data_IF_951692520060
#
_entry.id   IF_951692520060
#
_cell.length_a   1.000
_cell.length_b   1.000
_cell.length_c   1.000
_cell.angle_alpha   90.00
_cell.angle_beta   90.00
_cell.angle_gamma   90.00
#
_symmetry.space_group_name_H-M   'P 1'
#
loop_
_entity.id
_entity.type
_entity.pdbx_description
1 polymer ?
#
# COMPACT_ATOMS: atom_id res chain seq x y z
N UNK A 1 0.37 -38.38 34.78
CA UNK A 1 0.06 -37.85 33.88
C UNK A 1 -0.24 -35.91 34.38
N UNK A 2 -0.53 -35.61 35.44
CA UNK A 2 -0.44 -34.51 36.11
C UNK A 2 0.06 -33.45 35.16
N UNK A 3 1.80 -33.67 35.73
CA UNK A 3 2.77 -32.90 35.44
C UNK A 3 2.98 -32.30 33.90
N UNK A 4 2.63 -33.27 33.23
CA UNK A 4 2.50 -33.10 31.09
C UNK A 4 1.21 -32.58 30.95
N UNK A 5 0.06 -32.36 31.87
CA UNK A 5 -0.83 -30.84 31.30
C UNK A 5 -0.59 -30.10 32.28
N UNK A 6 -0.48 -29.71 33.47
CA UNK A 6 0.28 -28.33 33.89
C UNK A 6 1.38 -27.81 32.77
N UNK A 7 2.34 -28.53 32.30
CA UNK A 7 3.02 -27.90 31.73
C UNK A 7 2.30 -26.94 30.26
N UNK A 8 1.49 -28.01 29.73
CA UNK A 8 0.80 -27.75 28.69
C UNK A 8 0.13 -26.46 28.81
N UNK A 9 -0.62 -26.76 30.15
CA UNK A 9 -1.76 -25.30 30.28
C UNK A 9 -0.66 -24.23 30.06
N UNK A 10 0.53 -24.26 30.73
CA UNK A 10 1.48 -22.82 30.84
C UNK A 10 1.90 -22.45 29.98
N UNK A 11 2.05 -23.60 28.75
CA UNK A 11 2.21 -23.50 27.50
C UNK A 11 1.42 -22.44 26.93
N UNK A 12 0.12 -23.26 26.52
CA UNK A 12 -1.08 -22.26 26.47
C UNK A 12 -1.18 -20.60 26.81
N UNK A 13 -1.18 -20.57 28.26
CA UNK A 13 -1.10 -19.15 28.86
C UNK A 13 -0.43 -18.07 28.59
N UNK A 14 0.95 -19.02 28.20
CA UNK A 14 2.05 -18.04 27.65
C UNK A 14 1.75 -17.69 25.84
N UNK A 15 1.46 -18.58 25.46
CA UNK A 15 1.16 -18.17 23.84
C UNK A 15 0.11 -17.22 23.72
N UNK A 16 -0.91 -17.34 24.47
CA UNK A 16 -2.04 -16.64 24.13
C UNK A 16 -1.80 -14.70 25.07
N UNK A 17 -0.49 -14.79 26.13
CA UNK A 17 -0.56 -13.47 26.86
C UNK A 17 0.43 -12.74 25.77
N UNK A 18 1.35 -13.64 24.68
CA UNK A 18 1.94 -13.02 23.52
C UNK A 18 1.24 -12.13 22.58
N UNK A 19 0.08 -12.95 21.93
CA UNK A 19 -0.60 -12.56 21.01
C UNK A 19 -1.55 -11.22 21.55
N UNK A 20 -1.49 -11.10 22.76
CA UNK A 20 -2.30 -9.37 23.33
C UNK A 20 -0.98 -8.11 23.63
N UNK A 21 0.02 -8.59 23.27
CA UNK A 21 0.81 -7.80 23.31
C UNK A 21 1.41 -7.07 22.10
N UNK A 22 0.45 -7.31 20.98
CA UNK A 22 0.80 -6.85 19.43
C UNK A 22 -0.57 -6.03 19.89
N UNK A 23 0.07 -4.71 20.48
CA UNK A 23 -0.42 -3.12 20.15
C UNK A 23 -0.88 -2.87 18.87
N UNK A 24 -2.51 -2.34 18.54
CA UNK A 24 -3.43 -2.27 18.16
C UNK A 24 -2.98 -2.10 16.61
N UNK A 25 -3.52 -2.52 16.05
CA UNK A 25 -3.49 -2.25 14.83
C UNK A 25 -4.54 -0.88 14.58
N UNK A 26 -3.83 0.00 14.41
CA UNK A 26 -4.36 1.53 14.52
C UNK A 26 -4.80 1.51 12.59
N UNK A 27 -6.14 1.50 12.70
CA UNK A 27 -6.76 1.53 11.09
C UNK A 27 -6.42 2.92 10.70
N UNK A 28 -5.63 3.50 9.60
CA UNK A 28 -6.47 4.79 9.09
C UNK A 28 -7.22 5.36 9.21
N UNK A 29 -8.18 6.54 9.60
CA UNK A 29 -9.46 6.29 9.83
C UNK A 29 -9.61 7.02 8.14
N UNK A 30 -10.82 6.46 7.38
CA UNK A 30 -11.14 6.55 6.10
C UNK A 30 -11.51 8.20 6.31
N UNK A 31 -10.89 9.17 5.42
CA UNK A 31 -11.12 10.70 4.93
C UNK A 31 -12.35 10.60 5.10
N UNK A 32 -13.38 11.45 5.62
CA UNK A 32 -14.63 11.84 5.57
C UNK A 32 -14.41 12.75 4.30
N UNK A 33 -15.43 11.97 3.21
CA UNK A 33 -15.90 12.92 1.83
C UNK A 33 -15.99 14.53 2.40
N UNK A 34 -14.77 15.42 2.34
CA UNK A 34 -15.19 16.80 2.43
C UNK A 34 -14.77 17.27 1.07
N UNK A 35 -15.30 17.57 0.21
CA UNK A 35 -14.74 18.51 -0.56
C UNK A 35 -14.02 20.04 -0.29
N UNK A 36 -12.73 19.64 0.64
CA UNK A 36 -11.89 20.52 1.11
C UNK A 36 -11.19 20.42 0.57
N UNK A 37 -10.30 21.37 -0.80
CA UNK A 37 -8.97 21.92 -1.20
C UNK A 37 -8.21 20.93 -0.45
N UNK A 38 -7.81 19.41 -1.01
CA UNK A 38 -6.56 19.05 -0.56
C UNK A 38 -5.57 19.69 -0.70
N UNK A 39 -5.46 19.68 1.36
CA UNK A 39 -4.18 20.43 1.77
C UNK A 39 -2.91 19.18 0.92
N UNK A 40 -2.19 19.72 0.32
CA UNK A 40 -1.49 19.02 -0.40
C UNK A 40 0.17 19.56 0.62
N UNK A 41 0.31 18.41 1.34
CA UNK A 41 1.75 18.49 2.06
C UNK A 41 2.41 17.34 1.77
N UNK A 42 3.68 18.14 0.92
CA UNK A 42 4.49 17.43 -0.18
C UNK A 42 5.47 16.61 1.07
N UNK A 43 5.53 17.13 1.97
CA UNK A 43 6.46 15.98 3.03
C UNK A 43 5.79 14.74 3.19
N UNK A 44 4.41 14.10 2.83
CA UNK A 44 4.26 12.69 2.76
C UNK A 44 4.65 11.95 1.70
N UNK A 45 4.99 12.70 0.72
CA UNK A 45 5.65 12.44 -0.27
C UNK A 45 7.78 12.34 -0.37
N UNK A 46 8.00 11.09 -0.86
CA UNK A 46 9.27 10.89 -1.18
C UNK A 46 9.75 11.29 -2.30
N UNK A 47 10.91 11.65 -2.37
CA UNK A 47 11.83 13.01 -3.14
C UNK A 47 10.72 14.69 -3.83
N UNK A 48 11.53 14.89 -4.50
CA UNK A 48 11.20 16.72 -4.66
C UNK A 48 10.13 16.37 -5.42
N UNK A 49 8.96 16.15 -5.69
CA UNK A 49 7.86 15.96 -6.63
C UNK A 49 7.31 17.39 -6.48
N UNK A 50 6.89 17.69 -7.60
CA UNK A 50 5.95 18.84 -7.73
C UNK A 50 4.50 18.97 -7.22
N UNK A 51 3.90 19.82 -7.16
CA UNK A 51 2.46 20.03 -6.43
C UNK A 51 1.68 19.43 -7.45
N UNK A 52 1.55 19.53 -9.06
CA UNK A 52 0.80 18.83 -10.20
C UNK A 52 1.15 17.41 -9.85
N UNK A 53 2.20 17.11 -9.50
CA UNK A 53 2.95 15.83 -9.83
C UNK A 53 1.71 15.23 -8.29
N UNK A 54 2.08 15.61 -7.60
CA UNK A 54 1.32 15.56 -5.87
C UNK A 54 0.08 15.03 -6.28
N UNK A 55 -0.96 16.18 -6.76
CA UNK A 55 -2.55 15.88 -6.60
C UNK A 55 -2.49 14.62 -7.97
N UNK A 56 -1.74 14.56 -8.90
CA UNK A 56 -2.19 12.94 -9.62
C UNK A 56 -1.73 12.04 -8.97
N UNK A 57 -0.85 12.05 -8.41
CA UNK A 57 -0.64 10.78 -7.28
C UNK A 57 -1.52 10.62 -5.81
N UNK A 58 -2.46 11.54 -5.54
CA UNK A 58 -3.29 11.63 -4.42
C UNK A 58 -4.71 10.96 -5.52
N UNK A 59 -4.91 11.42 -6.72
CA UNK A 59 -6.02 10.92 -7.26
C UNK A 59 -6.10 9.26 -7.86
N UNK A 60 -4.41 8.85 -7.98
CA UNK A 60 -4.18 7.75 -8.19
C UNK A 60 -4.13 6.79 -6.93
N UNK A 61 -4.19 7.87 -5.87
CA UNK A 61 -4.13 6.59 -4.16
C UNK A 61 -5.36 6.27 -3.76
N UNK A 62 -6.73 6.99 -4.37
CA UNK A 62 -8.74 6.67 -4.54
C UNK A 62 -8.53 5.81 -5.59
N UNK A 63 -7.79 5.45 -6.15
CA UNK A 63 -8.09 4.35 -7.23
C UNK A 63 -7.26 3.23 -6.58
N UNK A 64 -7.46 2.01 -6.15
CA UNK A 64 -6.79 0.98 -5.16
C UNK A 64 -6.40 0.01 -6.37
N UNK A 65 -7.10 0.04 -7.44
CA UNK A 65 -6.87 -0.83 -8.74
C UNK A 65 -5.80 -0.55 -9.31
N UNK A 66 -5.32 1.08 -9.52
CA UNK A 66 -4.59 1.65 -10.84
C UNK A 66 -2.97 1.84 -9.50
N UNK A 67 -3.63 2.02 -7.55
CA UNK A 67 -2.20 2.77 -7.28
C UNK A 67 -1.93 1.22 -7.24
N UNK A 68 -1.89 -0.06 -6.69
CA UNK A 68 -1.80 -1.17 -6.32
C UNK A 68 -1.10 -1.53 -7.80
N UNK A 69 -1.36 -1.46 -9.63
CA UNK A 69 -0.39 -1.30 -10.32
C UNK A 69 0.63 -0.75 -10.60
N UNK A 70 0.40 0.25 -9.96
CA UNK A 70 1.41 1.78 -10.28
C UNK A 70 2.47 1.28 -9.08
N UNK A 71 2.36 0.93 -8.18
CA UNK A 71 2.76 0.57 -7.13
C UNK A 71 4.12 -0.52 -7.42
N UNK A 72 3.01 -1.81 -7.93
CA UNK A 72 3.86 -2.78 -8.41
C UNK A 72 5.15 -2.76 -9.70
N UNK A 73 4.58 -1.95 -10.01
CA UNK A 73 5.66 -1.42 -11.66
C UNK A 73 6.35 -0.54 -10.97
N UNK A 74 6.43 0.25 -10.28
CA UNK A 74 7.57 1.06 -9.42
C UNK A 74 8.48 0.20 -8.64
N UNK A 75 8.22 -0.85 -7.72
CA UNK A 75 8.70 -1.61 -7.59
C UNK A 75 9.49 -2.48 -8.19
N UNK A 76 9.14 -3.20 -8.99
CA UNK A 76 10.16 -4.13 -10.11
C UNK A 76 10.99 -3.06 -10.96
N UNK A 77 10.51 -2.47 -11.20
CA UNK A 77 11.70 -1.01 -11.91
C UNK A 77 12.58 -0.58 -11.74
N UNK A 78 12.78 -0.26 -10.13
CA UNK A 78 13.22 -0.05 -9.46
C UNK A 78 13.30 1.91 -9.46
N UNK A 79 12.76 2.31 -10.37
CA UNK A 79 12.64 3.41 -11.00
C UNK A 79 11.90 4.46 -10.19
N UNK A 80 12.20 5.37 -9.38
CA UNK A 80 11.56 6.51 -8.85
C UNK A 80 10.50 7.40 -9.49
N UNK A 81 10.31 7.51 -10.55
CA UNK A 81 9.72 8.03 -11.34
C UNK A 81 9.03 7.26 -12.08
N UNK A 82 8.96 6.45 -12.10
CA UNK A 82 7.33 5.17 -12.79
C UNK A 82 6.37 5.60 -12.19
N UNK A 83 6.28 5.30 -10.89
CA UNK A 83 4.81 5.78 -9.77
C UNK A 83 4.03 6.91 -9.97
N UNK A 84 4.68 7.93 -10.06
CA UNK A 84 4.15 9.27 -10.38
C UNK A 84 3.19 8.84 -12.20
N UNK A 85 4.35 9.19 -12.94
CA UNK A 85 3.82 8.43 -14.44
C UNK A 85 3.17 7.25 -14.39
N UNK A 86 3.13 6.43 -13.76
CA UNK A 86 1.97 5.56 -13.96
C UNK A 86 0.75 6.15 -13.41
N UNK A 87 0.79 6.42 -12.13
CA UNK A 87 -0.43 7.36 -11.78
C UNK A 87 -1.36 8.74 -12.65
N UNK A 88 -0.11 9.31 -13.57
CA UNK A 88 -0.65 10.19 -14.64
C UNK A 88 -1.30 9.89 -15.99
N UNK A 89 -0.85 8.50 -16.32
CA UNK A 89 -0.68 7.68 -17.57
C UNK A 89 -0.07 8.46 -18.64
N UNK A 90 1.52 9.21 -17.77
CA UNK A 90 2.09 10.31 -18.63
C UNK A 90 2.78 9.46 -20.21
N UNK A 91 3.05 9.65 -21.23
CA UNK A 91 3.46 8.58 -22.11
C UNK A 91 2.51 7.56 -22.45
N UNK A 92 1.71 7.02 -22.01
CA UNK A 92 0.76 5.40 -21.85
C UNK A 92 1.53 4.31 -21.15
N UNK A 93 2.69 5.31 -19.84
CA UNK A 93 3.11 4.28 -18.99
C UNK A 93 2.58 3.13 -18.09
N UNK A 94 0.69 3.78 -17.64
CA UNK A 94 0.21 2.93 -16.92
C UNK A 94 -0.32 1.41 -17.74
N UNK A 95 -0.42 1.85 -19.50
CA UNK A 95 -0.70 0.34 -19.78
C UNK A 95 0.59 -0.52 -19.86
N UNK A 96 1.95 -0.11 -20.24
CA UNK A 96 3.23 -0.37 -20.18
C UNK A 96 3.48 -1.02 -18.90
N UNK A 97 2.93 -0.64 -17.62
CA UNK A 97 3.66 -1.27 -16.34
C UNK A 97 1.92 -2.28 -16.13
N UNK A 98 1.01 -2.03 -16.89
CA UNK A 98 -0.02 -3.61 -16.97
C UNK A 98 0.76 -4.60 -17.79
N UNK A 99 1.25 -4.17 -18.49
CA UNK A 99 1.63 -5.33 -19.72
C UNK A 99 3.04 -5.88 -18.89
N UNK A 100 4.06 -5.22 -18.45
CA UNK A 100 5.18 -4.99 -17.52
C UNK A 100 5.05 -6.25 -16.42
N UNK A 101 3.89 -5.89 -15.79
CA UNK A 101 3.55 -6.48 -14.18
C UNK A 101 2.99 -8.00 -14.71
N UNK A 102 2.03 -8.04 -15.06
CA UNK A 102 1.40 -8.79 -15.55
C UNK A 102 1.67 -9.85 -17.32
N UNK A 103 2.90 -9.75 -17.31
CA UNK A 103 3.79 -10.33 -18.80
C UNK A 103 3.81 -11.88 -18.32
N UNK A 104 2.74 -12.82 -18.79
CA UNK A 104 3.18 -14.65 -18.52
C UNK A 104 1.76 -14.26 -17.47
N UNK A 105 1.24 -14.22 -17.30
CA UNK A 105 -0.45 -14.41 -16.55
C UNK A 105 -1.44 -13.36 -17.12
N UNK A 106 -2.30 -14.50 -17.79
CA UNK A 106 -3.58 -14.36 -18.44
C UNK A 106 -4.59 -14.07 -17.43
N UNK A 107 -4.58 -14.03 -16.54
CA UNK A 107 -5.48 -14.34 -15.40
C UNK A 107 -5.89 -12.60 -15.38
N UNK A 108 -5.36 -11.31 -15.71
CA UNK A 108 -5.85 -10.07 -15.54
C UNK A 108 -6.66 -9.36 -16.17
N UNK A 109 -8.18 -9.93 -16.57
CA UNK A 109 -8.95 -9.10 -16.59
C UNK A 109 -10.38 -8.62 -16.14
#
# INVERSE_FOLDING_TARGET
MAQKMFHNILLLIATLLLITLNDGVEARPSPEESKTKMLVDPSEYNGDLSVETIMKVQQCEMDTATMELCMRCAKVTKSEIIYPMCCSNDDGIKNWCHSYVYYGNDEGY
#
